data_IF_644699661109
#
_entry.id   IF_644699661109
#
_cell.length_a   1.000
_cell.length_b   1.000
_cell.length_c   1.000
_cell.angle_alpha   90.00
_cell.angle_beta   90.00
_cell.angle_gamma   90.00
#
_symmetry.space_group_name_H-M   'P 1'
#
loop_
_entity.id
_entity.type
_entity.pdbx_description
1 polymer ?
#
# COMPACT_ATOMS: atom_id res chain seq x y z
N UNK A 1 11.60 -9.51 -35.17
CA UNK A 1 9.91 -9.52 -34.79
C UNK A 1 10.24 -9.08 -33.10
N UNK A 2 10.46 -9.88 -32.52
CA UNK A 2 10.77 -9.76 -30.83
C UNK A 2 11.26 -8.53 -30.40
N UNK A 3 12.42 -8.06 -31.11
CA UNK A 3 13.51 -6.74 -30.66
C UNK A 3 12.52 -5.54 -30.74
N UNK A 4 11.49 -5.62 -32.07
CA UNK A 4 10.81 -4.18 -32.19
C UNK A 4 9.08 -4.21 -31.20
N UNK A 5 9.05 -5.67 -30.74
CA UNK A 5 7.97 -5.56 -29.81
C UNK A 5 8.22 -5.32 -28.44
N UNK A 6 9.69 -5.81 -28.32
CA UNK A 6 10.44 -4.69 -26.79
C UNK A 6 10.32 -3.15 -26.80
N UNK A 7 10.06 -2.71 -28.46
CA UNK A 7 10.71 -1.19 -27.86
C UNK A 7 9.50 -0.65 -28.11
N UNK A 8 8.49 -1.39 -29.19
CA UNK A 8 7.05 -0.59 -29.44
C UNK A 8 6.38 -0.67 -28.11
N UNK A 9 5.82 -1.73 -27.09
CA UNK A 9 5.30 -1.59 -26.57
C UNK A 9 5.38 -0.55 -25.00
N UNK A 10 6.71 -0.68 -24.71
CA UNK A 10 7.18 0.51 -23.89
C UNK A 10 7.12 2.20 -24.62
N UNK A 11 6.79 2.30 -25.48
CA UNK A 11 6.52 3.96 -26.58
C UNK A 11 4.92 4.09 -26.58
N UNK A 12 4.55 2.63 -26.72
CA UNK A 12 2.57 2.95 -26.39
C UNK A 12 1.95 3.10 -25.34
N UNK A 13 3.17 2.70 -24.28
CA UNK A 13 2.50 2.99 -22.55
C UNK A 13 2.96 3.70 -22.07
N UNK A 14 4.37 4.60 -22.66
CA UNK A 14 4.73 6.02 -22.58
C UNK A 14 3.62 6.92 -23.19
N UNK A 15 3.48 6.51 -24.53
CA UNK A 15 2.26 7.37 -25.18
C UNK A 15 1.31 7.88 -24.25
N UNK A 16 0.59 6.66 -23.76
CA UNK A 16 -1.03 6.19 -23.21
C UNK A 16 -0.90 6.91 -22.16
N UNK A 17 0.43 6.91 -21.07
CA UNK A 17 0.69 7.62 -19.75
C UNK A 17 0.87 8.82 -20.15
N UNK A 18 1.52 9.65 -20.82
CA UNK A 18 1.56 10.81 -21.27
C UNK A 18 0.48 11.89 -22.38
N UNK A 19 -0.65 11.08 -22.68
CA UNK A 19 -2.10 11.19 -22.62
C UNK A 19 -3.08 11.13 -22.10
N UNK A 20 -2.65 10.14 -20.23
CA UNK A 20 -2.95 10.24 -19.29
C UNK A 20 -2.94 11.63 -18.71
N UNK A 21 -2.13 12.07 -18.73
CA UNK A 21 -0.64 13.19 -18.44
C UNK A 21 -1.46 14.82 -18.31
N UNK A 22 -1.63 14.28 -19.83
CA UNK A 22 -2.60 16.10 -20.68
C UNK A 22 -4.14 15.89 -19.97
N UNK A 23 -4.25 14.84 -19.78
CA UNK A 23 -6.28 14.72 -19.46
C UNK A 23 -6.64 14.58 -18.71
N UNK A 24 -5.75 14.64 -17.19
CA UNK A 24 -5.92 14.23 -16.00
C UNK A 24 -5.97 15.41 -15.11
N UNK A 25 -7.33 16.06 -14.70
CA UNK A 25 -7.14 17.51 -14.02
C UNK A 25 -6.41 17.30 -12.50
N UNK A 26 -6.24 15.60 -12.13
CA UNK A 26 -5.10 15.70 -10.67
C UNK A 26 -3.63 15.96 -11.39
N UNK A 27 -3.21 16.15 -12.57
CA UNK A 27 -1.81 16.57 -13.09
C UNK A 27 -1.57 18.64 -12.52
N UNK A 28 -3.13 19.15 -12.42
CA UNK A 28 -2.94 20.46 -12.17
C UNK A 28 -2.66 20.84 -10.41
N UNK A 29 -2.77 19.04 -9.73
CA UNK A 29 -2.73 19.62 -8.44
C UNK A 29 -1.53 19.78 -7.88
N UNK A 30 -0.93 21.21 -7.19
CA UNK A 30 0.43 21.83 -7.02
C UNK A 30 0.90 20.72 -5.78
N UNK A 31 2.05 20.32 -5.33
CA UNK A 31 2.32 19.44 -4.01
C UNK A 31 2.31 20.89 -3.18
N UNK A 32 1.55 20.53 -2.22
CA UNK A 32 1.24 21.11 -0.92
C UNK A 32 2.85 21.22 -0.42
N UNK A 33 3.47 20.29 0.21
CA UNK A 33 4.51 20.26 0.95
C UNK A 33 5.61 20.67 -0.06
N UNK A 34 6.14 21.58 -0.11
CA UNK A 34 7.28 22.23 -0.64
C UNK A 34 8.84 22.26 0.07
N UNK A 35 8.46 22.33 1.65
CA UNK A 35 9.23 22.57 2.31
C UNK A 35 10.07 21.25 2.90
N UNK A 36 11.62 21.01 3.69
CA UNK A 36 11.75 20.21 4.57
C UNK A 36 10.60 20.19 5.90
N UNK A 37 10.22 19.35 6.52
CA UNK A 37 9.43 19.19 8.04
C UNK A 37 10.95 19.11 8.74
N UNK A 38 10.53 20.10 9.65
CA UNK A 38 11.66 20.18 11.06
C UNK A 38 10.88 19.20 12.31
N UNK A 39 11.68 18.64 12.72
CA UNK A 39 10.93 18.43 14.02
C UNK A 39 12.20 17.61 14.63
N UNK A 40 12.69 18.59 15.94
CA UNK A 40 13.63 18.92 16.97
C UNK A 40 13.63 18.04 18.41
N UNK A 41 12.42 16.72 17.84
CA UNK A 41 12.00 15.97 19.08
C UNK A 41 12.00 14.60 18.21
N UNK A 42 12.55 13.34 18.56
CA UNK A 42 12.57 11.94 18.24
C UNK A 42 11.04 11.33 18.76
N UNK A 43 10.90 10.04 18.41
CA UNK A 43 9.93 9.02 18.66
C UNK A 43 9.51 9.04 20.33
N UNK A 44 10.38 9.37 20.88
CA UNK A 44 10.11 9.21 22.74
C UNK A 44 9.63 10.28 22.96
N UNK A 45 9.47 11.45 22.30
CA UNK A 45 9.16 13.04 22.79
C UNK A 45 6.79 12.57 22.85
N UNK A 46 6.46 12.88 23.83
CA UNK A 46 4.88 13.18 23.63
C UNK A 46 4.18 13.97 22.75
N UNK A 47 5.19 14.87 22.16
CA UNK A 47 5.03 15.85 20.69
C UNK A 47 5.02 15.27 19.89
N UNK A 48 5.21 13.59 18.94
CA UNK A 48 5.26 12.74 18.33
C UNK A 48 3.53 12.44 18.21
N UNK A 49 3.47 11.86 19.23
CA UNK A 49 1.72 11.73 19.00
C UNK A 49 1.03 12.44 19.08
N UNK A 50 0.70 13.83 19.43
CA UNK A 50 0.17 15.00 19.25
C UNK A 50 0.24 15.49 17.73
N UNK A 51 1.25 15.63 17.75
CA UNK A 51 2.24 16.09 15.91
C UNK A 51 1.39 15.14 14.84
N UNK A 52 1.28 13.72 15.40
CA UNK A 52 0.73 12.66 14.19
C UNK A 52 -0.47 12.92 14.26
N UNK A 53 -1.67 13.02 15.50
CA UNK A 53 -2.63 12.88 15.99
C UNK A 53 -3.43 13.75 15.12
N UNK A 54 -2.95 15.03 14.99
CA UNK A 54 -2.97 16.48 14.29
C UNK A 54 -2.87 16.44 12.94
N UNK A 55 -1.69 16.22 12.22
CA UNK A 55 -0.99 16.05 10.72
C UNK A 55 -2.10 15.13 9.81
N UNK A 56 -2.39 14.00 10.48
CA UNK A 56 -3.17 13.40 10.13
C UNK A 56 -4.58 13.26 10.56
N UNK A 57 -5.47 14.09 10.97
CA UNK A 57 -6.55 14.26 11.44
C UNK A 57 -7.30 13.10 12.14
N UNK A 58 -5.97 11.77 12.76
CA UNK A 58 -6.82 10.55 13.02
C UNK A 58 -5.87 10.34 13.96
N UNK A 59 -6.90 10.03 15.56
CA UNK A 59 -6.22 10.13 16.69
C UNK A 59 -5.51 8.44 16.30
N UNK A 60 -4.33 7.87 17.42
CA UNK A 60 -3.36 6.69 18.01
C UNK A 60 -4.46 6.54 19.30
N UNK A 61 -5.05 5.25 18.86
CA UNK A 61 -5.94 4.48 19.85
C UNK A 61 -5.02 3.25 20.33
N UNK A 62 -5.08 3.49 21.72
CA UNK A 62 -4.78 2.27 22.25
C UNK A 62 -5.77 0.72 22.44
N UNK A 63 -5.01 -0.01 23.00
CA UNK A 63 -6.17 -1.46 23.42
C UNK A 63 -6.53 -2.37 22.37
N UNK A 64 -5.71 -1.66 21.40
CA UNK A 64 -5.35 -2.97 19.95
C UNK A 64 -4.52 -4.12 20.21
N UNK A 65 -4.43 -4.90 19.61
CA UNK A 65 -4.13 -6.41 18.73
C UNK A 65 -3.61 -6.30 17.37
N UNK A 66 -2.37 -5.94 17.02
CA UNK A 66 -1.73 -6.32 15.68
C UNK A 66 -1.03 -7.48 15.57
N UNK A 67 -1.65 -8.55 14.57
CA UNK A 67 -1.46 -9.55 14.03
C UNK A 67 -0.89 -9.35 12.40
N UNK A 68 0.53 -9.71 12.03
CA UNK A 68 1.25 -10.11 10.83
C UNK A 68 1.04 -11.28 10.18
N UNK A 69 0.51 -11.35 8.98
CA UNK A 69 0.26 -12.36 8.60
C UNK A 69 1.10 -12.84 7.35
N UNK A 70 2.35 -13.45 7.16
CA UNK A 70 3.43 -13.37 6.27
C UNK A 70 3.16 -14.51 4.89
N UNK A 71 2.73 -14.15 3.88
CA UNK A 71 2.46 -14.66 2.07
C UNK A 71 1.51 -15.22 2.47
N UNK A 72 0.81 -15.84 1.20
CA UNK A 72 -0.55 -16.28 1.01
C UNK A 72 -0.75 -17.78 1.98
N UNK A 73 0.18 -18.71 2.27
CA UNK A 73 -0.18 -19.33 3.17
C UNK A 73 -0.38 -19.16 4.65
N UNK A 74 -0.34 -17.66 5.48
CA UNK A 74 -0.73 -17.47 6.35
C UNK A 74 -1.97 -16.68 6.53
N UNK A 75 -2.39 -15.75 5.01
CA UNK A 75 -3.22 -14.51 5.60
C UNK A 75 -4.68 -14.87 4.91
N UNK A 76 -4.23 -15.96 3.76
CA UNK A 76 -5.28 -16.52 2.94
C UNK A 76 -6.62 -17.26 4.07
N UNK A 77 -6.15 -18.32 4.74
CA UNK A 77 -6.71 -19.24 5.68
C UNK A 77 -7.11 -18.10 7.15
N UNK A 78 -6.61 -17.45 7.72
CA UNK A 78 -6.95 -15.99 8.30
C UNK A 78 -7.90 -15.68 7.82
N UNK A 79 -7.84 -15.09 7.03
CA UNK A 79 -8.85 -14.20 5.79
C UNK A 79 -10.68 -14.91 5.73
N UNK A 80 -10.08 -16.35 5.43
CA UNK A 80 -11.52 -16.68 4.76
C UNK A 80 -12.26 -17.69 5.62
N UNK A 81 -11.25 -17.89 7.36
CA UNK A 81 -12.06 -18.04 8.46
C UNK A 81 -12.59 -16.74 9.18
N UNK A 82 -12.13 -16.22 9.51
CA UNK A 82 -12.41 -14.55 9.58
C UNK A 82 -13.87 -14.17 8.69
N UNK A 83 -14.25 -14.44 7.41
CA UNK A 83 -15.25 -14.41 6.69
C UNK A 83 -15.86 -15.56 7.38
N UNK A 84 -16.33 -16.45 7.25
CA UNK A 84 -16.63 -17.87 7.74
C UNK A 84 -17.56 -18.12 9.25
N UNK A 85 -16.57 -16.52 9.43
CA UNK A 85 -17.18 -16.38 11.38
C UNK A 85 -18.21 -15.01 11.40
N UNK A 86 -17.83 -14.73 10.37
CA UNK A 86 -19.24 -13.70 9.94
C UNK A 86 -20.29 -13.60 10.62
N UNK A 87 -21.17 -12.81 11.24
CA UNK A 87 -22.47 -12.84 11.73
C UNK A 87 -23.47 -11.58 11.16
N UNK A 88 -22.97 -10.81 10.91
CA UNK A 88 -23.67 -9.55 10.99
C UNK A 88 -23.17 -9.05 9.32
N UNK A 89 -21.71 -8.54 9.08
CA UNK A 89 -21.47 -8.07 8.06
C UNK A 89 -19.98 -8.15 7.73
N UNK A 90 -19.93 -7.80 6.65
CA UNK A 90 -18.85 -7.97 5.34
C UNK A 90 -18.62 -7.10 5.00
N UNK A 91 -17.28 -5.66 4.95
CA UNK A 91 -17.23 -4.87 4.16
C UNK A 91 -16.10 -5.54 3.58
N UNK A 92 -15.66 -5.17 2.12
CA UNK A 92 -14.34 -5.31 1.49
C UNK A 92 -14.19 -4.60 0.38
N UNK A 93 -12.42 -3.92 0.64
CA UNK A 93 -12.50 -2.91 -0.53
C UNK A 93 -11.09 -3.17 -0.88
N UNK A 94 -10.86 -4.21 -2.43
CA UNK A 94 -9.95 -4.40 -3.06
C UNK A 94 -9.70 -4.12 -4.51
N UNK A 95 -8.31 -3.81 -5.02
CA UNK A 95 -7.32 -3.04 -6.01
C UNK A 95 -7.78 -4.06 -6.83
N UNK A 96 -7.28 -5.43 -6.87
CA UNK A 96 -7.18 -6.39 -8.22
C UNK A 96 -7.93 -7.48 -7.64
N UNK A 97 -8.79 -8.17 -8.65
CA UNK A 97 -9.77 -9.01 -8.01
C UNK A 97 -9.49 -9.80 -9.61
N UNK A 98 -9.06 -10.68 -9.03
CA UNK A 98 -8.66 -11.88 -10.74
C UNK A 98 -9.60 -13.27 -10.41
N UNK A 99 -10.31 -13.52 -10.98
CA UNK A 99 -10.56 -14.71 -11.69
C UNK A 99 -9.42 -16.21 -11.29
N UNK A 100 -10.02 -16.85 -10.16
CA UNK A 100 -8.97 -18.30 -10.05
C UNK A 100 -9.45 -19.36 -8.96
N UNK A 101 -8.46 -19.65 -8.53
CA UNK A 101 -9.12 -20.74 -7.07
C UNK A 101 -9.17 -19.64 -5.76
N UNK A 102 -8.00 -19.11 -5.26
CA UNK A 102 -8.58 -18.35 -4.57
C UNK A 102 -9.64 -17.45 -4.67
N UNK A 103 -10.15 -16.92 -5.39
CA UNK A 103 -10.93 -15.84 -5.94
C UNK A 103 -12.33 -17.02 -5.67
N UNK A 104 -12.29 -17.77 -5.90
CA UNK A 104 -13.31 -19.15 -6.15
C UNK A 104 -14.16 -19.05 -4.49
N UNK A 105 -13.10 -19.34 -3.53
CA UNK A 105 -12.75 -19.60 -2.11
C UNK A 105 -13.37 -17.92 -1.38
N UNK A 106 -12.93 -16.97 -1.93
CA UNK A 106 -13.62 -15.73 -1.66
C UNK A 106 -15.22 -15.75 -1.93
N UNK A 107 -15.86 -15.94 -3.57
CA UNK A 107 -16.94 -15.85 -4.13
C UNK A 107 -17.50 -16.56 -3.14
N UNK A 108 -17.39 -17.96 -3.16
CA UNK A 108 -18.27 -18.92 -2.48
C UNK A 108 -18.54 -18.73 -0.62
N UNK A 109 -17.28 -18.42 -0.13
CA UNK A 109 -17.54 -18.14 1.04
C UNK A 109 -18.61 -16.68 1.33
N UNK A 110 -18.65 -15.43 0.29
CA UNK A 110 -19.30 -14.40 0.73
C UNK A 110 -20.48 -14.67 -0.19
N UNK A 111 -21.07 -15.81 -1.30
CA UNK A 111 -22.24 -16.10 -1.14
C UNK A 111 -23.28 -16.52 -0.27
N UNK A 112 -22.46 -17.50 0.26
CA UNK A 112 -22.81 -18.34 1.63
C UNK A 112 -23.08 -17.50 2.81
N UNK A 113 -22.54 -16.53 2.98
CA UNK A 113 -22.64 -15.08 4.21
C UNK A 113 -24.03 -14.64 3.55
N UNK A 114 -23.68 -14.15 2.55
CA UNK A 114 -24.79 -13.56 2.10
C UNK A 114 -26.28 -13.98 2.20
N UNK A 115 -26.33 -15.22 1.85
CA UNK A 115 -27.81 -16.13 1.89
C UNK A 115 -28.27 -16.67 3.13
N UNK A 116 -26.91 -16.27 4.05
CA UNK A 116 -27.25 -16.79 5.68
C UNK A 116 -28.20 -15.21 6.27
N UNK A 117 -27.87 -14.35 5.44
CA UNK A 117 -28.60 -13.12 5.92
C UNK A 117 -27.42 -11.61 6.18
N UNK A 118 -25.90 -12.39 6.26
CA UNK A 118 -25.15 -11.42 6.47
C UNK A 118 -24.79 -10.39 5.61
N UNK A 119 -24.59 -9.11 5.79
CA UNK A 119 -25.08 -7.90 4.96
C UNK A 119 -23.44 -8.09 4.54
N UNK A 120 -23.41 -8.27 3.03
CA UNK A 120 -21.91 -8.05 2.34
C UNK A 120 -21.63 -6.99 1.36
N UNK A 121 -20.95 -6.26 1.40
CA UNK A 121 -20.77 -4.86 0.48
C UNK A 121 -18.94 -5.17 0.18
N UNK A 122 -19.33 -5.15 -1.11
CA UNK A 122 -17.65 -4.98 -1.73
C UNK A 122 -17.61 -4.16 -2.80
N UNK A 123 -16.83 -3.00 -2.74
CA UNK A 123 -15.72 -2.25 -3.43
C UNK A 123 -14.76 -2.38 -4.15
N UNK A 124 -14.98 -2.76 -5.54
CA UNK A 124 -13.61 -3.03 -6.27
C UNK A 124 -13.03 -2.21 -7.50
N UNK A 125 -12.11 -1.74 -7.33
CA UNK A 125 -11.39 -0.84 -8.73
C UNK A 125 -12.03 -1.51 -9.95
N UNK A 126 -12.07 0.07 -10.88
CA UNK A 126 -12.52 0.14 -12.14
C UNK A 126 -11.39 -0.67 -12.87
N UNK A 127 -10.37 -0.53 -12.91
CA UNK A 127 -9.36 -1.27 -13.50
C UNK A 127 -9.08 -2.71 -13.09
N UNK A 128 -9.02 -2.80 -11.54
CA UNK A 128 -8.33 -4.21 -10.66
C UNK A 128 -9.53 -5.17 -10.88
N UNK A 129 -10.54 -5.21 -11.38
CA UNK A 129 -11.37 -5.65 -11.78
C UNK A 129 -11.72 -6.75 -13.15
N UNK A 130 -11.29 -5.85 -14.15
CA UNK A 130 -11.24 -6.34 -15.31
C UNK A 130 -11.09 -7.80 -15.60
N UNK A 131 -10.04 -8.57 -14.69
CA UNK A 131 -9.56 -10.11 -14.40
C UNK A 131 -10.79 -10.63 -13.66
N UNK A 132 -11.44 -9.93 -13.26
CA UNK A 132 -12.95 -10.74 -12.86
C UNK A 132 -13.90 -11.39 -13.82
N UNK A 133 -13.87 -12.26 -13.77
CA UNK A 133 -15.06 -13.17 -15.14
C UNK A 133 -16.34 -12.36 -15.17
N UNK A 134 -17.19 -11.85 -15.85
CA UNK A 134 -18.65 -11.45 -15.99
C UNK A 134 -19.44 -12.46 -15.03
N UNK A 135 -19.30 -13.72 -15.16
CA UNK A 135 -19.69 -14.68 -14.77
C UNK A 135 -19.65 -14.69 -12.93
N UNK A 136 -18.77 -14.57 -12.70
CA UNK A 136 -18.35 -14.82 -11.41
C UNK A 136 -18.92 -13.35 -10.18
N UNK A 137 -18.98 -12.38 -11.48
CA UNK A 137 -19.60 -10.91 -10.63
C UNK A 137 -20.87 -10.86 -10.75
N UNK A 138 -21.66 -12.16 -11.91
CA UNK A 138 -23.50 -12.20 -11.72
C UNK A 138 -23.64 -13.11 -10.51
N UNK A 139 -22.39 -14.02 -10.68
CA UNK A 139 -22.41 -15.02 -9.18
C UNK A 139 -23.12 -14.47 -8.53
N UNK A 140 -22.03 -13.43 -7.96
CA UNK A 140 -21.90 -12.46 -6.42
C UNK A 140 -23.16 -11.78 -6.46
N UNK A 141 -24.06 -11.09 -7.11
CA UNK A 141 -25.15 -10.18 -7.39
C UNK A 141 -26.33 -11.03 -7.06
N UNK A 142 -26.36 -12.21 -8.18
CA UNK A 142 -27.10 -12.66 -7.62
C UNK A 142 -27.67 -13.54 -6.23
N UNK A 143 -26.61 -13.55 -5.40
CA UNK A 143 -26.65 -14.18 -4.33
C UNK A 143 -26.87 -13.23 -3.23
N UNK A 144 -27.28 -12.29 -3.57
CA UNK A 144 -27.55 -10.67 -2.72
C UNK A 144 -26.57 -9.86 -2.05
N UNK A 145 -24.96 -10.27 -2.48
CA UNK A 145 -23.65 -9.55 -2.17
C UNK A 145 -23.58 -8.27 -3.34
N UNK A 146 -23.63 -6.89 -2.71
CA UNK A 146 -23.89 -5.65 -2.70
C UNK A 146 -22.34 -5.62 -3.45
N UNK A 147 -21.92 -5.79 -4.71
CA UNK A 147 -21.10 -6.01 -5.33
C UNK A 147 -20.65 -4.70 -6.13
N UNK A 148 -20.28 -3.64 -6.22
CA UNK A 148 -19.76 -2.23 -6.60
C UNK A 148 -18.93 -1.97 -7.07
N UNK A 149 -18.21 -0.92 -7.89
CA UNK A 149 -17.22 -0.51 -8.89
C UNK A 149 -16.52 0.58 -8.20
N UNK A 150 -15.49 0.83 -7.88
CA UNK A 150 -14.77 2.56 -7.88
C UNK A 150 -14.28 2.75 -8.90
N UNK A 151 -14.50 4.12 -9.50
CA UNK A 151 -14.31 4.47 -10.68
C UNK A 151 -14.28 3.70 -11.91
N UNK A 152 -15.14 3.58 -12.45
CA UNK A 152 -15.35 2.44 -13.21
C UNK A 152 -14.93 3.11 -14.60
N UNK A 153 -14.22 2.44 -15.28
CA UNK A 153 -13.59 2.83 -16.69
C UNK A 153 -14.31 2.91 -17.93
N UNK A 154 -14.64 4.28 -18.09
CA UNK A 154 -15.58 4.48 -18.98
C UNK A 154 -15.06 5.23 -20.35
N UNK A 155 -15.03 5.35 -21.83
CA UNK A 155 -14.11 5.66 -22.68
C UNK A 155 -14.28 6.98 -22.73
N UNK A 156 -15.88 7.32 -22.20
CA UNK A 156 -16.09 9.61 -22.07
C UNK A 156 -15.80 10.05 -20.76
N UNK A 157 -15.20 9.45 -20.18
CA UNK A 157 -15.17 10.06 -18.98
C UNK A 157 -13.23 9.48 -18.82
N UNK A 158 -12.42 10.04 -19.46
CA UNK A 158 -10.98 9.48 -19.16
C UNK A 158 -10.27 10.27 -17.81
N UNK A 159 -10.71 11.13 -17.42
CA UNK A 159 -10.53 11.60 -16.03
C UNK A 159 -10.27 10.69 -14.85
N UNK A 160 -11.55 10.26 -15.13
CA UNK A 160 -11.28 8.34 -14.15
C UNK A 160 -10.24 7.72 -14.26
N UNK A 161 -9.66 7.81 -14.96
CA UNK A 161 -9.08 6.80 -15.43
C UNK A 161 -7.56 6.50 -14.55
N UNK A 162 -7.16 7.81 -13.89
CA UNK A 162 -6.08 8.01 -13.49
C UNK A 162 -6.07 7.61 -11.91
N UNK A 163 -7.22 8.25 -11.42
CA UNK A 163 -7.22 7.94 -10.14
C UNK A 163 -8.21 6.66 -10.04
N UNK A 164 -7.62 6.04 -9.12
CA UNK A 164 -7.82 4.87 -8.69
C UNK A 164 -7.94 4.17 -6.97
N UNK A 165 -8.74 2.91 -6.36
CA UNK A 165 -8.30 2.69 -5.04
C UNK A 165 -7.60 1.70 -5.37
N UNK A 166 -6.87 2.07 -4.43
CA UNK A 166 -5.59 0.81 -4.06
C UNK A 166 -5.83 0.54 -2.18
N UNK A 167 -6.67 1.10 -1.93
CA UNK A 167 -6.98 0.37 -0.24
C UNK A 167 -7.16 -1.41 -1.32
N UNK A 168 -6.94 -2.02 0.49
CA UNK A 168 -7.02 -3.49 0.70
C UNK A 168 -7.30 -3.68 1.85
N UNK A 169 -8.82 -3.83 2.11
CA UNK A 169 -9.27 -3.67 3.66
C UNK A 169 -10.25 -4.91 3.71
N UNK A 170 -10.66 -5.47 4.89
CA UNK A 170 -11.74 -6.43 5.20
C UNK A 170 -11.87 -6.32 6.51
N UNK A 171 -13.15 -6.13 6.73
CA UNK A 171 -13.78 -5.38 7.91
C UNK A 171 -14.66 -7.01 7.90
N UNK A 172 -14.75 -7.29 9.41
CA UNK A 172 -16.19 -8.17 9.33
C UNK A 172 -16.96 -8.12 10.99
N UNK A 173 -17.89 -8.12 11.04
CA UNK A 173 -18.91 -7.59 11.81
C UNK A 173 -18.03 -6.19 12.98
N UNK A 174 -17.50 -5.27 12.27
CA UNK A 174 -16.95 -4.13 12.86
C UNK A 174 -15.91 -4.17 13.86
N UNK A 175 -15.65 -5.57 13.79
CA UNK A 175 -14.65 -6.08 15.22
C UNK A 175 -13.12 -6.56 14.76
N UNK A 176 -12.91 -7.35 13.34
CA UNK A 176 -12.06 -8.14 12.87
C UNK A 176 -11.63 -7.34 12.01
N UNK A 177 -10.42 -6.04 11.73
CA UNK A 177 -9.80 -5.94 10.30
C UNK A 177 -8.62 -6.65 9.61
N UNK A 178 -8.34 -6.12 8.58
CA UNK A 178 -7.10 -6.98 7.86
C UNK A 178 -7.20 -5.88 7.00
N UNK A 179 -5.48 -5.80 6.25
CA UNK A 179 -4.93 -4.30 5.74
C UNK A 179 -3.91 -4.93 5.57
N UNK A 180 -3.30 -4.48 4.07
CA UNK A 180 -2.17 -5.12 3.77
C UNK A 180 -1.68 -4.69 2.38
N UNK A 181 -1.17 -5.35 1.58
CA UNK A 181 -0.72 -5.31 0.04
C UNK A 181 -1.39 -6.01 -0.64
N UNK A 182 -1.92 -6.90 -0.37
CA UNK A 182 -2.46 -8.43 -1.17
C UNK A 182 -3.82 -8.34 -1.62
N UNK A 183 -3.29 -8.48 -2.60
CA UNK A 183 -4.83 -8.47 -4.03
C UNK A 183 -5.01 -9.71 -3.96
N UNK A 184 -6.70 -9.93 -4.24
CA UNK A 184 -6.98 -11.47 -4.64
C UNK A 184 -6.77 -12.18 -6.13
N UNK A 185 -5.87 -12.63 -5.82
CA UNK A 185 -5.17 -13.23 -7.31
C UNK A 185 -4.36 -14.64 -6.80
N UNK A 186 -4.21 -15.36 -7.38
CA UNK A 186 -3.21 -16.63 -7.23
C UNK A 186 -1.82 -16.94 -7.17
N UNK A 187 -1.40 -15.46 -7.84
CA UNK A 187 0.01 -15.32 -7.79
C UNK A 187 0.14 -14.84 -5.89
N UNK A 188 -0.68 -14.51 -5.13
CA UNK A 188 -0.63 -14.09 -3.87
C UNK A 188 -0.53 -15.44 -2.77
N UNK A 189 -0.72 -16.46 -3.69
CA UNK A 189 -0.81 -18.07 -2.51
C UNK A 189 0.04 -18.46 -2.22
N UNK A 190 0.69 -19.66 -1.21
CA UNK A 190 1.42 -19.96 -1.44
C UNK A 190 2.13 -19.07 -0.16
N UNK A 191 3.77 -19.29 0.30
CA UNK A 191 4.59 -19.04 1.04
C UNK A 191 5.84 -18.24 -0.49
N UNK A 192 5.20 -17.78 -1.27
CA UNK A 192 6.04 -16.62 -1.99
C UNK A 192 7.77 -17.52 -2.68
N UNK A 193 7.46 -18.80 -2.77
CA UNK A 193 8.55 -19.92 -3.33
C UNK A 193 8.57 -19.57 -5.02
N UNK A 194 7.49 -19.36 -5.41
CA UNK A 194 7.43 -19.65 -6.72
C UNK A 194 7.90 -18.21 -7.27
N UNK A 195 8.90 -17.91 -8.51
CA UNK A 195 9.57 -16.62 -8.85
C UNK A 195 8.37 -15.52 -9.46
N UNK A 196 7.19 -15.92 -9.98
CA UNK A 196 6.16 -15.48 -10.55
C UNK A 196 4.92 -14.83 -9.36
N UNK A 197 5.15 -15.65 -7.86
CA UNK A 197 4.29 -15.17 -6.88
C UNK A 197 4.86 -13.68 -5.87
N UNK A 198 4.00 -13.61 -4.86
CA UNK A 198 4.32 -12.32 -4.28
C UNK A 198 4.66 -12.28 -3.33
N UNK A 199 6.35 -11.78 -2.60
CA UNK A 199 5.73 -11.65 -0.96
C UNK A 199 5.48 -10.71 -0.04
N UNK A 200 4.44 -10.78 0.17
CA UNK A 200 3.65 -9.71 0.65
C UNK A 200 3.30 -9.80 2.60
N UNK A 201 2.75 -8.66 2.68
CA UNK A 201 2.63 -8.93 4.74
C UNK A 201 1.29 -8.50 4.20
N UNK A 202 0.24 -9.03 5.29
CA UNK A 202 -1.47 -8.59 5.87
C UNK A 202 -1.29 -8.89 7.12
N UNK A 203 -1.75 -7.58 7.77
CA UNK A 203 -2.06 -7.50 8.94
C UNK A 203 -3.42 -7.34 9.63
N UNK A 204 -3.69 -8.54 10.35
CA UNK A 204 -5.14 -9.25 11.35
C UNK A 204 -4.98 -7.71 12.23
N UNK A 205 -6.10 -6.96 12.58
CA UNK A 205 -6.42 -5.94 13.46
C UNK A 205 -7.97 -6.53 14.24
N UNK A 206 -7.22 -5.95 15.47
CA UNK A 206 -8.55 -6.30 16.76
C UNK A 206 -8.34 -5.46 17.55
N UNK A 207 -9.43 -5.13 18.20
CA UNK A 207 -9.49 -3.67 18.96
C UNK A 207 -10.22 -2.39 18.42
N UNK A 208 -10.21 -1.62 19.37
CA UNK A 208 -10.80 -0.13 19.20
C UNK A 208 -10.74 0.44 17.91
N UNK A 209 -9.51 0.33 17.23
CA UNK A 209 -8.94 0.97 15.87
C UNK A 209 -9.69 0.61 14.57
N UNK A 210 -10.47 -0.48 15.11
CA UNK A 210 -11.18 -1.27 13.89
C UNK A 210 -11.92 -0.49 13.50
N UNK A 211 -12.78 0.28 14.33
CA UNK A 211 -13.80 1.46 14.24
C UNK A 211 -13.11 2.52 12.57
N UNK A 212 -11.95 2.53 12.59
CA UNK A 212 -11.42 3.72 11.55
C UNK A 212 -11.44 3.08 10.63
N UNK A 213 -11.17 1.62 10.50
CA UNK A 213 -10.48 1.18 9.11
C UNK A 213 -12.07 0.88 8.36
N UNK A 214 -12.86 0.63 9.64
CA UNK A 214 -14.41 0.46 8.91
C UNK A 214 -14.73 2.33 8.02
N UNK A 215 -14.36 3.10 8.94
CA UNK A 215 -14.26 4.59 8.33
C UNK A 215 -14.10 4.64 7.02
N UNK A 216 -12.62 4.16 6.49
CA UNK A 216 -12.09 4.30 5.80
C UNK A 216 -13.59 3.50 4.28
N UNK A 217 -13.46 2.52 4.77
CA UNK A 217 -14.60 1.73 3.64
C UNK A 217 -15.55 2.14 3.57
N UNK A 218 -16.27 3.04 4.47
CA UNK A 218 -17.38 3.86 4.45
C UNK A 218 -17.03 5.00 3.52
N UNK A 219 -15.99 5.52 3.84
CA UNK A 219 -15.81 6.74 2.55
C UNK A 219 -16.22 6.45 0.80
N UNK A 220 -15.16 5.02 0.53
CA UNK A 220 -15.48 4.93 -1.02
C UNK A 220 -16.65 4.13 -1.15
N UNK A 221 -17.32 3.50 0.21
CA UNK A 221 -18.43 2.99 -0.27
C UNK A 221 -19.77 4.37 -0.07
N UNK A 222 -19.51 5.61 0.29
CA UNK A 222 -20.44 6.34 0.35
C UNK A 222 -20.30 7.24 -1.29
N UNK A 223 -19.35 7.36 -1.55
CA UNK A 223 -18.57 8.06 -2.85
C UNK A 223 -19.42 7.22 -3.60
N UNK A 224 -19.83 5.56 -3.60
CA UNK A 224 -19.58 5.05 -5.12
C UNK A 224 -21.39 4.99 -5.36
N UNK A 225 -21.83 4.78 -4.04
CA UNK A 225 -23.82 4.25 -3.51
C UNK A 225 -24.23 5.22 -3.21
N UNK A 226 -23.73 6.70 -2.68
CA UNK A 226 -24.07 7.66 -1.70
C UNK A 226 -25.13 7.44 -0.81
N UNK A 227 -24.96 6.08 -0.07
CA UNK A 227 -25.15 5.41 1.01
C UNK A 227 -24.60 5.42 2.31
N UNK A 228 -24.74 6.31 3.60
CA UNK A 228 -24.13 6.13 4.52
C UNK A 228 -23.99 4.79 5.20
N UNK A 229 -23.10 4.07 5.59
CA UNK A 229 -23.43 2.89 6.66
C UNK A 229 -23.12 3.75 8.39
N UNK A 230 -24.12 2.71 9.16
CA UNK A 230 -24.73 3.41 10.15
C UNK A 230 -24.96 2.09 11.03
N UNK A 231 -24.93 2.07 12.11
CA UNK A 231 -25.46 1.25 13.61
C UNK A 231 -24.25 0.26 13.95
N UNK A 232 -24.78 -0.36 14.64
CA UNK A 232 -23.76 -1.78 15.41
C UNK A 232 -23.20 -2.97 14.63
N UNK A 233 -23.86 -3.19 13.38
CA UNK A 233 -23.16 -3.65 12.33
C UNK A 233 -22.07 -3.62 11.82
N UNK A 234 -22.01 -1.93 11.74
CA UNK A 234 -20.78 -1.60 11.43
C UNK A 234 -19.51 -0.97 12.10
N UNK A 235 -20.54 -0.21 13.11
CA UNK A 235 -19.92 0.37 13.96
C UNK A 235 -20.06 -0.42 15.64
N UNK A 236 -18.96 -0.63 16.30
CA UNK A 236 -19.84 -1.22 17.82
C UNK A 236 -18.42 -1.08 18.59
N UNK A 237 -18.82 -0.59 19.55
CA UNK A 237 -17.70 -0.01 20.42
C UNK A 237 -17.01 -1.45 21.36
N UNK A 238 -15.48 -1.65 21.08
CA UNK A 238 -14.76 -3.10 21.21
C UNK A 238 -14.21 -2.45 22.18
N UNK A 239 -14.17 -3.82 22.84
CA UNK A 239 -13.09 -3.82 24.55
C UNK A 239 -11.55 -4.07 23.94
N UNK A 240 -10.54 -3.50 24.58
CA UNK A 240 -9.17 -3.48 24.44
C UNK A 240 -9.19 -5.08 24.35
N UNK A 241 -7.96 -5.93 23.13
CA UNK A 241 -7.76 -6.57 22.86
C UNK A 241 -5.98 -6.94 22.95
N UNK A 242 -5.43 -6.18 23.45
CA UNK A 242 -3.94 -5.70 23.43
C UNK A 242 -3.94 -4.29 23.94
N UNK A 243 -2.59 -4.48 23.98
CA UNK A 243 -1.98 -2.56 24.12
C UNK A 243 -1.26 -2.22 23.47
N UNK A 244 -1.34 -2.46 21.76
CA UNK A 244 -0.70 -1.83 20.99
C UNK A 244 -1.27 -0.34 21.06
N UNK A 245 -0.84 0.78 20.43
CA UNK A 245 -1.22 1.73 20.16
C UNK A 245 -1.15 2.07 18.51
N UNK A 246 -2.21 2.28 17.90
CA UNK A 246 -2.32 2.05 16.54
C UNK A 246 -3.70 3.05 16.32
N UNK A 247 -3.30 3.46 14.42
CA UNK A 247 -3.79 4.45 14.01
C UNK A 247 -4.28 3.98 12.67
N UNK A 248 -5.63 3.95 11.75
CA UNK A 248 -5.48 4.18 10.68
C UNK A 248 -5.67 5.50 9.82
N UNK A 249 -5.10 5.76 8.58
CA UNK A 249 -5.43 6.80 7.77
C UNK A 249 -5.72 6.69 6.66
N UNK A 250 -6.34 7.79 5.88
CA UNK A 250 -6.34 7.45 4.09
C UNK A 250 -5.60 8.94 3.81
N UNK A 251 -5.36 8.89 2.72
CA UNK A 251 -4.68 9.61 1.98
C UNK A 251 -5.28 9.17 -0.01
N UNK A 252 -5.75 10.22 -0.08
CA UNK A 252 -6.10 10.70 -1.75
C UNK A 252 -6.09 12.02 -2.42
N UNK A 253 -6.70 11.98 -3.64
CA UNK A 253 -6.35 13.13 -4.24
C UNK A 253 -7.78 14.53 -3.55
N UNK A 254 -8.79 14.09 -3.25
CA UNK A 254 -9.96 14.62 -2.86
C UNK A 254 -9.88 14.86 -1.18
N UNK A 255 -9.38 13.88 -0.43
CA UNK A 255 -9.59 13.84 0.85
C UNK A 255 -8.24 13.17 1.25
N UNK A 256 -7.87 14.10 2.27
CA UNK A 256 -6.51 13.51 2.55
C UNK A 256 -5.34 14.24 1.81
N UNK A 257 -5.16 14.77 1.06
CA UNK A 257 -4.36 15.11 -0.08
C UNK A 257 -3.32 15.06 0.79
N UNK A 258 -2.04 14.56 0.00
CA UNK A 258 -0.78 14.33 0.50
C UNK A 258 -0.29 13.80 1.96
N UNK A 259 -1.15 13.36 2.33
CA UNK A 259 -1.83 12.95 3.94
C UNK A 259 -0.62 11.16 4.00
N UNK A 260 -0.66 10.57 3.12
CA UNK A 260 0.49 9.59 3.06
C UNK A 260 2.29 10.20 2.83
N UNK A 261 2.17 11.41 1.84
CA UNK A 261 3.37 11.88 2.07
C UNK A 261 3.85 12.87 3.12
N UNK A 262 3.10 13.13 3.84
CA UNK A 262 3.35 13.95 5.38
C UNK A 262 3.77 13.02 6.15
N UNK A 263 2.77 11.94 6.25
CA UNK A 263 3.74 10.71 7.14
C UNK A 263 5.06 10.03 6.61
N UNK A 264 5.17 10.08 5.31
CA UNK A 264 6.63 9.62 5.10
C UNK A 264 7.56 10.66 5.93
N UNK A 265 7.20 11.86 5.23
CA UNK A 265 8.44 13.13 5.36
C UNK A 265 8.27 13.57 6.99
N UNK A 266 6.98 13.44 7.86
CA UNK A 266 7.52 13.22 9.00
C UNK A 266 8.05 12.65 9.88
N UNK A 267 7.77 10.79 9.40
CA UNK A 267 8.57 9.63 10.07
C UNK A 267 10.08 10.23 9.68
N UNK A 268 10.93 10.75 8.26
CA UNK A 268 12.20 10.69 8.33
C UNK A 268 12.90 12.01 9.21
N UNK A 269 11.80 12.86 9.60
CA UNK A 269 12.24 14.40 10.02
C UNK A 269 12.40 13.57 11.69
N UNK A 270 11.64 13.01 12.26
CA UNK A 270 11.75 12.74 13.48
C UNK A 270 12.52 11.58 13.56
N UNK A 271 13.25 10.85 12.81
CA UNK A 271 14.07 9.83 13.07
C UNK A 271 15.21 10.04 13.50
N UNK A 272 15.78 9.28 14.54
CA UNK A 272 17.12 9.53 15.22
C UNK A 272 18.80 8.30 14.68
N UNK A 273 17.66 7.03 14.99
CA UNK A 273 18.64 6.13 14.93
C UNK A 273 18.68 5.38 13.43
N UNK A 274 17.20 4.86 13.04
CA UNK A 274 17.28 3.95 11.95
C UNK A 274 16.23 4.65 11.46
N UNK A 275 16.01 4.21 9.83
CA UNK A 275 14.71 3.95 9.05
C UNK A 275 15.06 2.15 8.05
N UNK A 276 13.92 1.25 8.34
CA UNK A 276 14.06 0.47 7.43
C UNK A 276 12.84 0.98 6.50
N UNK A 277 13.00 0.84 4.98
CA UNK A 277 11.84 0.59 3.70
C UNK A 277 12.22 -1.05 3.14
N UNK A 278 10.85 -1.81 3.23
CA UNK A 278 10.34 -2.85 2.68
C UNK A 278 9.42 -1.95 1.71
N UNK A 279 10.05 -1.84 0.47
CA UNK A 279 8.72 -1.23 -0.24
C UNK A 279 8.59 -2.10 -2.15
N UNK A 280 7.51 -2.24 -2.25
CA UNK A 280 7.35 -2.72 -3.95
C UNK A 280 7.53 -1.66 -4.73
N UNK A 281 7.73 -0.71 -4.19
CA UNK A 281 7.92 0.79 -5.01
C UNK A 281 8.98 1.61 -4.36
N UNK A 282 10.21 2.27 -4.61
CA UNK A 282 10.64 3.32 -3.60
C UNK A 282 11.57 4.56 -4.72
N UNK A 283 10.43 5.58 -4.94
CA UNK A 283 10.54 6.29 -6.13
C UNK A 283 10.60 7.71 -5.36
N UNK A 284 11.39 7.85 -4.39
CA UNK A 284 11.43 9.58 -3.63
C UNK A 284 11.76 10.37 -4.20
N UNK A 285 10.45 11.26 -4.34
CA UNK A 285 10.84 12.76 -4.80
C UNK A 285 12.13 13.06 -3.92
N UNK A 286 12.08 14.59 -4.80
CA UNK A 286 13.55 15.32 -4.39
C UNK A 286 13.47 15.75 -2.93
N UNK A 287 12.40 15.97 -2.53
CA UNK A 287 12.07 16.62 -1.13
C UNK A 287 12.27 15.76 -0.20
N UNK A 288 12.11 14.24 -0.64
CA UNK A 288 12.35 12.88 0.34
C UNK A 288 13.49 12.64 -0.20
N UNK A 289 14.55 12.80 -0.69
CA UNK A 289 15.53 12.68 -0.68
C UNK A 289 16.64 13.75 0.08
N UNK A 290 16.26 14.83 -0.05
CA UNK A 290 17.01 15.75 0.58
C UNK A 290 16.78 15.70 1.94
N UNK A 291 15.24 15.14 2.57
CA UNK A 291 15.29 14.42 4.00
C UNK A 291 16.08 13.66 4.55
N UNK A 292 15.95 12.46 3.29
CA UNK A 292 16.97 11.21 4.01
C UNK A 292 18.51 11.63 3.97
N UNK A 293 18.89 12.44 3.29
CA UNK A 293 20.30 12.78 3.33
C UNK A 293 20.69 13.51 4.28
N UNK A 294 19.36 14.70 4.74
CA UNK A 294 19.70 15.47 6.16
C UNK A 294 19.60 14.37 7.12
N UNK A 295 18.81 13.05 7.49
CA UNK A 295 18.71 12.08 8.16
C UNK A 295 20.08 11.13 8.38
N UNK A 296 20.51 10.88 7.03
CA UNK A 296 21.82 10.51 7.04
C UNK A 296 23.32 11.38 7.91
N UNK A 297 23.05 12.60 7.34
CA UNK A 297 23.47 13.71 8.16
C UNK A 297 23.65 13.67 9.65
N UNK A 298 22.53 13.24 9.97
CA UNK A 298 22.24 12.98 11.74
C UNK A 298 22.68 11.94 12.16
N UNK A 299 23.25 11.05 11.09
CA UNK A 299 23.60 9.63 11.84
C UNK A 299 22.96 8.23 11.48
N UNK A 300 21.29 8.82 11.23
CA UNK A 300 20.61 7.72 11.05
C UNK A 300 20.75 6.81 10.22
N UNK A 301 20.69 5.56 10.43
CA UNK A 301 20.88 4.40 9.50
C UNK A 301 19.81 4.03 8.33
N UNK A 302 20.32 3.74 7.32
CA UNK A 302 18.80 4.13 6.31
C UNK A 302 18.82 2.67 5.75
N UNK A 303 18.23 1.61 5.27
CA UNK A 303 18.29 0.15 5.04
C UNK A 303 17.01 0.14 3.86
N UNK A 304 16.86 -0.01 2.81
CA UNK A 304 15.97 -0.30 1.68
C UNK A 304 15.53 -1.45 1.16
N UNK A 305 14.91 -1.77 1.14
CA UNK A 305 14.54 -3.43 0.25
C UNK A 305 13.55 -3.17 -0.63
N UNK A 306 13.93 -3.29 -2.06
CA UNK A 306 12.99 -3.27 -3.12
C UNK A 306 12.80 -4.73 -4.12
N UNK A 307 12.19 -4.71 -5.25
CA UNK A 307 11.97 -5.65 -5.81
C UNK A 307 13.26 -6.00 -6.53
N UNK A 308 13.71 -7.47 -6.68
CA UNK A 308 14.56 -8.08 -7.79
C UNK A 308 14.11 -8.39 -9.29
N UNK A 309 12.73 -9.08 -8.42
CA UNK A 309 12.52 -9.54 -9.18
C UNK A 309 11.60 -8.71 -9.54
N UNK A 310 11.23 -8.49 -11.36
CA UNK A 310 10.18 -7.32 -11.48
C UNK A 310 8.77 -8.00 -12.33
N UNK A 311 7.65 -6.75 -11.59
CA UNK A 311 6.34 -6.84 -12.44
C UNK A 311 6.24 -5.66 -13.51
N UNK A 312 7.15 -4.73 -13.51
CA UNK A 312 7.23 -3.56 -13.89
C UNK A 312 8.51 -2.91 -14.48
N UNK A 313 8.66 -3.26 -15.56
CA UNK A 313 10.13 -2.32 -15.73
C UNK A 313 9.93 -1.11 -15.54
N UNK A 314 9.49 0.07 -16.10
CA UNK A 314 9.28 1.03 -16.31
C UNK A 314 9.61 2.03 -14.61
N UNK A 315 8.59 1.66 -13.88
CA UNK A 315 8.65 1.78 -12.51
C UNK A 315 9.85 1.07 -11.86
N UNK A 316 10.37 -0.16 -12.09
CA UNK A 316 11.95 0.02 -11.46
C UNK A 316 12.88 0.82 -11.78
N UNK A 317 12.83 0.79 -13.30
CA UNK A 317 14.06 2.12 -13.99
C UNK A 317 14.00 3.41 -13.37
N UNK A 318 12.59 3.94 -13.29
CA UNK A 318 12.44 5.32 -13.02
C UNK A 318 12.86 5.07 -11.49
N UNK A 319 12.91 4.48 -10.30
CA UNK A 319 12.68 4.22 -9.24
C UNK A 319 14.62 3.66 -8.96
N UNK A 320 15.39 3.09 -9.62
CA UNK A 320 17.01 3.28 -9.75
C UNK A 320 17.49 4.85 -10.34
N UNK A 321 16.59 5.46 -11.32
CA UNK A 321 16.91 6.65 -11.56
C UNK A 321 17.42 7.85 -10.32
N UNK A 322 16.67 7.42 -9.08
CA UNK A 322 16.57 8.41 -7.64
C UNK A 322 17.83 7.60 -6.92
N UNK A 323 18.39 6.39 -6.99
CA UNK A 323 19.16 6.28 -6.23
C UNK A 323 20.59 6.61 -5.51
N UNK A 324 21.16 7.57 -6.95
CA UNK A 324 22.13 7.63 -6.68
C UNK A 324 22.97 7.89 -5.72
N UNK A 325 22.31 9.56 -5.09
CA UNK A 325 22.62 10.58 -3.79
C UNK A 325 22.65 9.91 -2.94
N UNK A 326 21.58 8.95 -2.79
CA UNK A 326 21.28 8.13 -1.40
C UNK A 326 22.43 7.02 -1.60
N UNK A 327 22.60 6.42 -2.10
CA UNK A 327 23.94 5.48 -2.06
C UNK A 327 25.03 6.32 -1.80
N UNK A 328 25.47 7.52 -2.60
CA UNK A 328 26.73 8.11 -2.39
C UNK A 328 26.76 8.52 -0.69
N UNK A 329 25.42 9.03 -0.15
CA UNK A 329 25.31 8.84 1.36
C UNK A 329 25.06 7.99 1.88
N UNK A 330 25.82 6.63 1.73
CA UNK A 330 25.80 5.34 2.57
C UNK A 330 24.28 5.11 3.07
N UNK A 331 22.99 5.34 2.34
CA UNK A 331 22.00 4.67 2.67
C UNK A 331 22.29 2.87 1.72
N UNK A 332 22.17 2.15 2.27
CA UNK A 332 21.95 0.65 2.19
C UNK A 332 21.04 0.55 1.07
N UNK A 333 20.74 -0.24 -0.03
CA UNK A 333 19.75 -0.66 -1.25
C UNK A 333 19.98 -2.13 -1.54
N UNK A 334 18.95 -3.25 -1.10
CA UNK A 334 18.76 -4.41 -1.65
C UNK A 334 17.73 -4.71 -2.28
N UNK A 335 18.01 -5.63 -3.18
CA UNK A 335 16.77 -6.37 -4.07
C UNK A 335 16.36 -7.64 -4.30
N UNK A 336 15.54 -7.90 -3.50
CA UNK A 336 15.02 -8.87 -3.28
C UNK A 336 14.86 -9.90 -3.87
N UNK A 337 15.58 -11.27 -4.26
CA UNK A 337 15.74 -11.93 -5.14
C UNK A 337 14.68 -13.20 -5.25
N UNK A 338 14.11 -14.14 -4.55
CA UNK A 338 13.43 -15.19 -4.66
C UNK A 338 11.75 -15.02 -5.84
N UNK A 339 11.52 -13.78 -5.19
CA UNK A 339 10.22 -14.27 -6.51
C UNK A 339 9.59 -12.09 -6.18
N UNK A 340 8.29 -12.18 -6.70
CA UNK A 340 8.24 -10.41 -6.68
C UNK A 340 7.67 -9.84 -5.67
N UNK A 341 8.37 -8.52 -4.86
CA UNK A 341 8.38 -8.23 -3.57
C UNK A 341 7.32 -7.07 -3.48
N UNK A 342 5.90 -6.93 -2.90
CA UNK A 342 5.44 -6.37 -2.34
C UNK A 342 4.52 -5.80 -1.18
N UNK A 343 5.98 -5.87 -0.44
CA UNK A 343 5.67 -5.21 0.99
C UNK A 343 5.51 -3.25 0.79
N UNK A 344 4.83 -2.91 1.49
CA UNK A 344 4.79 -1.57 2.10
C UNK A 344 5.16 -1.16 3.45
N UNK A 345 6.30 -0.98 3.60
CA UNK A 345 6.12 -1.32 5.57
C UNK A 345 7.66 0.49 5.31
N UNK A 346 7.12 0.76 6.28
CA UNK A 346 8.42 1.44 6.76
C UNK A 346 8.53 1.26 8.60
N UNK A 347 9.41 1.35 9.05
CA UNK A 347 10.02 1.27 10.56
C UNK A 347 10.91 2.04 11.39
N UNK A 348 10.72 3.20 11.70
CA UNK A 348 11.48 4.28 12.25
C UNK A 348 12.01 3.84 13.82
N UNK A 349 13.16 4.03 13.96
CA UNK A 349 13.78 4.24 15.52
C UNK A 349 13.42 2.48 16.50
N UNK A 350 12.89 1.56 15.58
CA UNK A 350 12.49 0.27 16.30
C UNK A 350 11.11 0.30 17.20
N UNK A 351 10.80 1.12 16.82
CA UNK A 351 9.13 1.76 17.47
C UNK A 351 8.15 2.00 16.78
N UNK A 352 7.91 2.80 15.83
CA UNK A 352 7.44 3.60 14.75
C UNK A 352 7.29 2.52 13.31
N UNK A 353 5.99 1.92 12.95
CA UNK A 353 5.90 1.37 11.97
C UNK A 353 4.71 1.73 11.16
N UNK A 354 5.10 1.92 9.78
CA UNK A 354 3.46 2.39 8.90
C UNK A 354 4.24 0.95 8.27
N UNK A 355 2.61 0.55 7.56
CA UNK A 355 2.52 -0.50 6.77
C UNK A 355 1.26 -0.70 6.53
N UNK A 356 0.81 -0.94 5.30
CA UNK A 356 -0.62 -0.45 4.44
C UNK A 356 -0.28 -0.67 2.90
N UNK A 357 -1.33 0.25 2.25
CA UNK A 357 -1.06 -0.26 0.91
C UNK A 357 -0.09 0.83 0.21
N UNK A 358 0.32 1.37 0.64
CA UNK A 358 0.98 2.82 0.58
C UNK A 358 1.98 2.57 -0.45
N UNK A 359 2.57 3.04 -1.73
CA UNK A 359 3.98 2.97 -2.12
C UNK A 359 5.04 4.02 -1.86
N UNK A 360 5.98 4.11 -2.08
CA UNK A 360 7.06 4.86 -2.14
C UNK A 360 7.56 5.60 -3.19
N UNK A 361 6.03 6.68 -3.77
CA UNK A 361 5.57 7.26 -4.70
C UNK A 361 5.13 8.13 -4.65
N UNK A 362 4.95 9.36 -6.21
CA UNK A 362 4.00 10.37 -6.47
C UNK A 362 2.48 9.67 -6.58
N UNK A 363 2.37 8.42 -7.20
CA UNK A 363 0.98 8.02 -7.35
C UNK A 363 0.30 7.51 -5.97
N UNK A 364 0.97 6.89 -5.14
CA UNK A 364 0.30 6.59 -3.57
C UNK A 364 0.21 7.93 -3.02
N UNK A 365 1.07 8.52 -3.27
CA UNK A 365 0.92 9.90 -2.24
C UNK A 365 -0.19 10.82 -2.99
N UNK A 366 -0.43 10.99 -3.87
CA UNK A 366 -1.15 11.69 -4.68
C UNK A 366 -2.86 11.86 -5.54
N UNK A 367 -2.72 10.58 -6.44
CA UNK A 367 -3.46 9.60 -7.16
C UNK A 367 -4.16 8.80 -6.89
N UNK A 368 -4.15 8.16 -6.08
CA UNK A 368 -4.91 6.75 -5.70
C UNK A 368 -5.55 7.01 -4.18
N UNK A 369 -6.42 6.69 -4.15
CA UNK A 369 -6.72 6.18 -2.63
C UNK A 369 -6.25 5.35 -2.03
N UNK A 370 -5.20 5.38 -1.16
CA UNK A 370 -4.61 4.82 -0.42
C UNK A 370 -4.93 4.48 1.50
N UNK A 371 -4.34 3.48 1.96
CA UNK A 371 -4.33 3.57 3.58
C UNK A 371 -3.70 2.96 4.05
N UNK A 372 -2.66 3.33 5.16
CA UNK A 372 -1.94 2.71 6.10
C UNK A 372 -2.55 2.09 7.41
N UNK A 373 -2.04 1.66 8.50
CA UNK A 373 -2.01 1.38 9.37
C UNK A 373 -0.44 1.78 9.96
N UNK A 374 -0.74 2.54 11.23
CA UNK A 374 0.18 3.44 11.68
C UNK A 374 0.68 2.61 13.35
N UNK A 375 1.20 2.25 13.89
CA UNK A 375 1.69 0.87 15.35
C UNK A 375 2.93 1.93 15.75
N UNK A 376 2.32 2.68 17.17
CA UNK A 376 3.77 2.90 17.80
C UNK A 376 3.73 1.67 19.04
N UNK A 377 4.85 1.06 18.71
CA UNK A 377 4.90 -0.25 19.63
C UNK A 377 6.21 -0.89 19.81
N UNK A 378 6.95 -1.07 20.40
CA UNK A 378 8.14 -1.43 20.19
C UNK A 378 8.64 -3.16 19.70
N UNK A 379 7.34 -3.53 20.42
CA UNK A 379 7.30 -5.26 20.54
C UNK A 379 6.63 -5.60 19.12
N UNK A 380 6.16 -4.80 18.52
CA UNK A 380 5.50 -5.50 17.12
C UNK A 380 6.64 -4.73 15.84
N UNK A 381 7.17 -3.38 16.44
CA UNK A 381 8.60 -2.83 15.41
C UNK A 381 9.77 -3.97 15.28
N UNK A 382 9.86 -4.54 16.55
CA UNK A 382 10.77 -5.84 16.55
C UNK A 382 10.73 -7.09 15.98
N UNK A 383 9.41 -7.38 15.70
CA UNK A 383 9.16 -8.51 14.95
C UNK A 383 8.91 -8.18 13.26
N UNK A 384 8.34 -7.01 13.15
CA UNK A 384 8.94 -6.45 11.63
C UNK A 384 10.37 -5.94 11.64
N UNK A 385 11.27 -5.54 12.27
CA UNK A 385 12.70 -5.93 11.88
C UNK A 385 13.09 -7.23 11.92
N UNK A 386 12.59 -8.47 12.22
CA UNK A 386 12.99 -9.47 11.99
C UNK A 386 12.46 -10.07 10.53
N UNK A 387 11.18 -9.94 10.27
CA UNK A 387 10.74 -9.81 8.91
C UNK A 387 11.73 -9.47 7.80
N UNK A 388 11.97 -7.78 8.20
CA UNK A 388 12.71 -6.98 7.32
C UNK A 388 14.54 -7.55 6.94
N UNK A 389 14.70 -8.44 8.58
CA UNK A 389 16.17 -9.03 8.21
C UNK A 389 16.31 -10.22 7.33
N UNK A 390 15.33 -11.12 7.86
CA UNK A 390 14.94 -12.41 6.63
C UNK A 390 14.81 -11.94 5.62
N UNK A 391 13.98 -11.06 5.21
CA UNK A 391 13.89 -10.75 3.79
C UNK A 391 15.39 -10.07 3.31
N UNK A 392 16.22 -9.08 3.71
CA UNK A 392 17.22 -8.85 3.48
C UNK A 392 18.38 -10.13 3.16
N UNK A 393 18.24 -11.13 3.77
CA UNK A 393 18.99 -12.25 4.02
C UNK A 393 18.96 -12.76 2.27
N UNK A 394 17.75 -12.66 1.81
CA UNK A 394 17.07 -13.08 0.52
C UNK A 394 17.57 -12.23 -0.53
N UNK A 395 18.37 -11.55 -0.18
CA UNK A 395 18.11 -10.33 -0.93
C UNK A 395 19.95 -9.92 -1.54
N UNK A 396 20.07 -9.40 -3.24
CA UNK A 396 21.42 -8.96 -3.13
C UNK A 396 21.74 -7.23 -2.48
N UNK A 397 22.51 -7.32 -2.16
CA UNK A 397 23.17 -5.52 -2.12
C UNK A 397 23.67 -4.81 -3.37
N UNK A 398 22.94 -3.78 -3.27
CA UNK A 398 23.32 -2.59 -4.70
C UNK A 398 24.55 -2.16 -4.09
N UNK A 399 25.89 -2.36 -4.86
CA UNK A 399 27.21 -1.54 -4.33
C UNK A 399 27.18 -0.14 -5.43
N UNK A 400 27.44 0.90 -4.62
CA UNK A 400 27.69 2.44 -5.61
C UNK A 400 28.70 1.95 -6.64
N UNK A 401 29.82 1.08 -7.05
CA UNK A 401 30.56 0.66 -8.07
C UNK A 401 29.90 0.20 -9.08
N UNK A 402 29.08 -0.92 -8.72
CA UNK A 402 28.59 -1.21 -9.76
C UNK A 402 26.90 -0.87 -10.39
N UNK A 403 26.62 0.09 -9.12
CA UNK A 403 25.43 1.20 -9.69
C UNK A 403 26.20 2.30 -10.85
N UNK A 404 27.25 2.71 -10.66
CA UNK A 404 28.08 3.49 -11.52
C UNK A 404 28.73 2.99 -12.34
N UNK A 405 28.96 1.61 -12.54
CA UNK A 405 29.27 0.96 -13.59
C UNK A 405 28.72 0.90 -14.87
N UNK A 406 26.87 0.85 -14.66
CA UNK A 406 25.99 0.01 -15.78
C UNK A 406 26.63 1.23 -16.64
N UNK A 407 26.25 0.70 -18.05
CA UNK A 407 26.15 0.78 -19.51
C UNK A 407 25.45 2.57 -19.74
N UNK A 408 26.02 3.10 -20.15
CA UNK A 408 25.45 4.48 -20.42
C UNK A 408 24.33 4.59 -20.99
N UNK A 409 23.36 3.55 -22.29
CA UNK A 409 22.34 3.32 -22.63
C UNK A 409 21.27 2.81 -21.25
N UNK A 410 21.79 2.20 -20.23
CA UNK A 410 20.82 1.89 -19.40
C UNK A 410 20.25 3.50 -17.99
N UNK A 411 21.67 4.26 -18.20
CA UNK A 411 21.26 5.26 -17.31
C UNK A 411 20.76 5.97 -18.12
N UNK A 412 20.54 5.90 -19.73
CA UNK A 412 19.72 6.99 -20.21
C UNK A 412 18.14 6.89 -20.11
N UNK A 413 17.95 5.46 -20.33
CA UNK A 413 16.37 5.24 -20.55
C UNK A 413 15.56 5.13 -18.65
N UNK A 414 16.99 4.83 -17.79
CA UNK A 414 16.76 5.08 -16.23
C UNK A 414 16.12 6.62 -16.43
N UNK A 415 16.97 7.60 -16.72
CA UNK A 415 16.56 8.68 -16.64
C UNK A 415 15.17 9.02 -17.45
N UNK A 416 15.26 8.68 -18.54
CA UNK A 416 13.69 8.70 -19.04
C UNK A 416 12.96 7.76 -18.72
N UNK A 417 12.67 7.04 -18.15
CA UNK A 417 11.69 6.57 -17.43
C UNK A 417 11.63 7.87 -15.67
N UNK A 418 12.78 8.00 -15.03
CA UNK A 418 12.62 9.31 -14.11
C UNK A 418 11.68 10.45 -14.34
N UNK A 419 11.65 10.85 -15.91
CA UNK A 419 10.76 12.08 -15.95
C UNK A 419 9.06 11.36 -15.89
N UNK A 420 9.05 10.18 -15.86
CA UNK A 420 7.86 9.66 -15.61
C UNK A 420 6.91 9.63 -14.12
N UNK A 421 7.98 10.02 -12.93
CA UNK A 421 7.69 9.89 -11.69
C UNK A 421 6.34 10.15 -11.02
N UNK A 422 6.11 11.23 -11.52
CA UNK A 422 4.83 12.03 -10.80
C UNK A 422 3.61 11.32 -11.22
N UNK A 423 3.61 9.90 -12.25
CA UNK A 423 2.78 9.13 -12.78
C UNK A 423 3.41 8.09 -11.90
N UNK A 424 3.89 7.47 -11.46
CA UNK A 424 4.18 6.59 -11.31
C UNK A 424 4.34 6.18 -9.63
#
# INVERSE_FOLDING_TARGET
MRWLQSILSPLLIATALLAATIFSPVLAMEKIIRKPIVADYGLDDPQFTNSINHLLRVPLIGGNKVTELVNGDAFFPEMLAALGAAQRSITFENFIWRSGKISDQFIEILMQKSRAGVVVLCVVDGVGRLELKPADRKRLKESGVKFETFNQVRWFKPWNWNHRTHRKLLVIDGKVGFIGGMCIADEWTGNATLRDHWRDTQFKVEGPVVGQLQGLFTDNWTRTKSAVLHGSNYFTTLPPQGDVLAQYFQSGPYDGAENARMLYLYSIAVARKSIRIAHSYFIPDDLAIGMLLDARKRGVRIEVIGPGVIDHNIVRRAARSRWRKLLEAGVEFYEYQPCKYHNKIMIVDDQWVTCGSINFDDRSFRINDESNLNVLDAAFAKRQIQLFEADKEKSDPIMLEEYNGRPCHIKLVEACCGLLKSQL
#
